data_IF_118874650333
#
_entry.id   IF_118874650333
#
_cell.length_a   1.000
_cell.length_b   1.000
_cell.length_c   1.000
_cell.angle_alpha   90.00
_cell.angle_beta   90.00
_cell.angle_gamma   90.00
#
_symmetry.space_group_name_H-M   'P 1'
#
loop_
_entity.id
_entity.type
_entity.pdbx_description
1 polymer ?
#
# COMPACT_ATOMS: atom_id res chain seq x y z
N UNK A 1 -5.15 1.86 -12.75
CA UNK A 1 -4.61 3.50 -13.30
C UNK A 1 -4.54 4.38 -11.59
N UNK A 2 -3.42 4.90 -12.38
CA UNK A 2 -4.13 6.13 -11.44
C UNK A 2 -4.38 7.46 -11.92
N UNK A 3 -5.52 8.18 -11.53
CA UNK A 3 -6.07 9.36 -11.67
C UNK A 3 -6.07 10.60 -10.99
N UNK A 4 -5.74 11.45 -11.45
CA UNK A 4 -5.98 12.90 -11.06
C UNK A 4 -7.23 13.45 -11.81
N UNK A 5 -8.27 14.22 -10.84
CA UNK A 5 -9.38 14.14 -11.37
C UNK A 5 -9.16 16.23 -10.97
N UNK A 6 -9.96 16.71 -11.54
CA UNK A 6 -9.72 18.29 -11.42
C UNK A 6 -11.08 18.74 -10.12
N UNK A 7 -11.03 19.43 -9.53
CA UNK A 7 -11.66 19.45 -8.25
C UNK A 7 -13.33 19.89 -8.55
N UNK A 8 -13.46 20.20 -9.23
CA UNK A 8 -14.64 20.86 -10.24
C UNK A 8 -15.20 19.37 -10.99
N UNK A 9 -14.18 18.18 -11.41
CA UNK A 9 -14.70 17.13 -12.37
C UNK A 9 -14.18 17.70 -13.28
N UNK A 10 -13.93 18.59 -14.36
CA UNK A 10 -14.10 18.91 -15.54
C UNK A 10 -12.67 18.67 -16.56
N UNK A 11 -11.27 17.80 -15.22
CA UNK A 11 -10.59 17.54 -16.51
C UNK A 11 -10.15 15.73 -15.26
N UNK A 12 -9.40 15.23 -16.31
CA UNK A 12 -9.13 14.16 -15.72
C UNK A 12 -7.67 13.81 -16.31
N UNK A 13 -6.58 13.20 -15.79
CA UNK A 13 -5.67 13.00 -15.98
C UNK A 13 -4.75 11.59 -15.84
N UNK A 14 -4.15 10.93 -16.67
CA UNK A 14 -3.54 9.46 -16.29
C UNK A 14 -2.18 9.88 -15.78
N UNK A 15 -2.25 9.94 -14.34
CA UNK A 15 -0.68 9.62 -13.95
C UNK A 15 -0.14 8.30 -14.30
N UNK A 16 -0.60 7.34 -13.84
CA UNK A 16 0.25 5.97 -14.05
C UNK A 16 -0.74 4.81 -14.34
N UNK A 17 -0.01 3.60 -14.89
CA UNK A 17 -0.56 2.68 -15.15
C UNK A 17 -0.32 1.68 -14.92
N UNK A 18 -1.17 0.43 -15.11
CA UNK A 18 -0.47 -1.10 -14.96
C UNK A 18 -0.70 -1.38 -13.62
N UNK A 19 -1.69 -1.10 -12.89
CA UNK A 19 -1.74 -1.62 -11.55
C UNK A 19 -3.28 -2.96 -11.72
N UNK A 20 -2.81 -3.93 -11.05
CA UNK A 20 -3.79 -5.25 -11.26
C UNK A 20 -5.45 -5.20 -10.15
N UNK A 21 -4.80 -4.83 -8.82
CA UNK A 21 -6.19 -4.44 -8.23
C UNK A 21 -5.63 -3.33 -6.95
N UNK A 22 -5.35 -2.34 -7.26
CA UNK A 22 -4.64 -1.64 -5.84
C UNK A 22 -5.93 -1.09 -5.56
N UNK A 23 -5.73 -0.67 -4.36
CA UNK A 23 -6.39 -0.51 -2.94
C UNK A 23 -6.16 0.77 -1.92
N UNK A 24 -4.68 1.18 -1.86
CA UNK A 24 -4.30 1.83 -1.17
C UNK A 24 -3.45 2.80 -1.91
N UNK A 25 -3.75 4.01 -2.00
CA UNK A 25 -2.97 5.09 -2.20
C UNK A 25 -2.98 6.34 -1.04
N UNK A 26 -1.36 6.98 -1.42
CA UNK A 26 -1.00 7.97 -0.25
C UNK A 26 -0.64 8.65 -1.14
N UNK A 27 -0.60 10.43 -0.64
CA UNK A 27 0.37 11.11 -0.75
C UNK A 27 1.71 11.42 -0.27
N UNK A 28 2.81 11.23 -0.44
CA UNK A 28 3.81 11.41 0.03
C UNK A 28 3.98 12.95 0.32
N UNK A 29 5.22 13.52 1.56
CA UNK A 29 5.65 14.54 1.53
C UNK A 29 6.05 15.56 1.02
N UNK A 30 6.50 14.54 -0.50
CA UNK A 30 7.20 15.41 -1.48
C UNK A 30 6.09 16.02 -2.68
N UNK A 31 4.51 15.03 -2.65
CA UNK A 31 3.39 15.62 -3.54
C UNK A 31 3.87 14.35 -5.01
N UNK A 32 4.72 13.12 -4.67
CA UNK A 32 4.81 12.37 -5.24
C UNK A 32 3.18 11.00 -4.81
N UNK A 33 2.99 10.08 -5.64
CA UNK A 33 2.11 9.35 -4.80
C UNK A 33 3.02 7.84 -4.42
N UNK A 34 2.20 7.06 -3.47
CA UNK A 34 2.46 5.73 -3.37
C UNK A 34 1.38 4.60 -3.10
N UNK A 35 1.05 3.81 -4.17
CA UNK A 35 0.20 2.89 -3.91
C UNK A 35 0.35 1.34 -3.51
N UNK A 36 -0.35 0.38 -2.67
CA UNK A 36 -0.49 -0.82 -2.87
C UNK A 36 -0.71 -1.14 -3.79
N UNK A 37 -0.27 -1.97 -4.62
CA UNK A 37 -1.04 -3.18 -5.34
C UNK A 37 -0.94 -4.99 -4.94
N UNK A 38 -1.90 -5.68 -6.01
CA UNK A 38 -2.06 -7.13 -5.61
C UNK A 38 -1.53 -7.99 -6.19
N UNK A 39 -1.12 -9.30 -5.92
CA UNK A 39 -0.49 -10.24 -7.09
C UNK A 39 -1.72 -10.89 -7.53
N UNK A 40 -0.93 -10.90 -8.61
CA UNK A 40 -2.03 -11.52 -10.16
C UNK A 40 -1.72 -12.33 -11.11
N UNK A 41 -2.13 -12.41 -12.11
CA UNK A 41 -1.53 -13.45 -13.44
C UNK A 41 -0.43 -13.03 -13.88
N UNK A 42 0.07 -11.40 -14.36
CA UNK A 42 0.85 -10.85 -14.62
C UNK A 42 1.55 -9.57 -13.37
N UNK A 43 1.55 -10.12 -12.00
CA UNK A 43 2.16 -9.32 -11.24
C UNK A 43 2.44 -10.47 -10.50
N UNK A 44 4.04 -11.20 -10.05
CA UNK A 44 3.90 -12.19 -9.53
C UNK A 44 3.86 -12.19 -8.01
N UNK A 45 4.13 -11.03 -7.36
CA UNK A 45 3.76 -10.78 -5.75
C UNK A 45 2.75 -9.19 -5.59
N UNK A 46 2.32 -9.31 -4.30
CA UNK A 46 2.33 -8.24 -4.01
C UNK A 46 3.22 -6.89 -3.67
N UNK A 47 2.61 -5.79 -4.08
CA UNK A 47 3.78 -4.56 -4.11
C UNK A 47 3.35 -3.40 -3.48
N UNK A 48 4.19 -2.69 -3.24
CA UNK A 48 4.30 -1.32 -2.87
C UNK A 48 4.91 -0.29 -3.96
N UNK A 49 4.06 1.21 -4.69
CA UNK A 49 4.56 1.39 -6.00
C UNK A 49 4.68 3.10 -5.56
N UNK A 50 6.06 3.41 -5.00
CA UNK A 50 6.39 4.82 -5.69
C UNK A 50 6.17 5.49 -6.83
N UNK A 51 5.60 6.36 -6.95
CA UNK A 51 5.30 7.25 -8.11
C UNK A 51 5.49 8.45 -8.21
N UNK A 52 6.69 8.63 -8.72
CA UNK A 52 7.26 9.96 -8.63
C UNK A 52 7.17 11.07 -9.78
N UNK A 53 6.58 10.29 -10.64
CA UNK A 53 6.46 11.06 -12.35
C UNK A 53 5.04 10.46 -12.69
N UNK A 54 4.66 11.14 -14.14
CA UNK A 54 3.71 10.72 -15.19
C UNK A 54 3.90 9.68 -16.44
N UNK A 55 3.30 9.08 -16.65
CA UNK A 55 3.37 8.40 -17.88
C UNK A 55 3.69 6.82 -17.53
N UNK A 56 4.12 6.57 -16.28
CA UNK A 56 4.90 5.47 -15.90
C UNK A 56 4.17 4.13 -16.05
N UNK A 57 4.46 3.05 -16.20
CA UNK A 57 4.26 1.49 -16.32
C UNK A 57 4.38 0.93 -15.47
N UNK A 58 3.47 0.14 -14.43
CA UNK A 58 3.57 -0.57 -13.35
C UNK A 58 3.26 -1.86 -13.91
N UNK A 59 2.59 -2.44 -14.56
CA UNK A 59 2.35 -3.88 -15.04
C UNK A 59 3.38 -4.62 -15.19
N UNK A 60 3.18 -5.70 -15.64
CA UNK A 60 4.63 -6.90 -15.71
C UNK A 60 3.23 -7.58 -16.76
N UNK A 61 3.82 -7.25 -18.26
CA UNK A 61 2.70 -7.93 -19.52
C UNK A 61 3.21 -8.89 -19.97
N UNK A 62 4.30 -10.12 -18.60
CA UNK A 62 4.87 -11.26 -19.25
C UNK A 62 3.28 -12.21 -18.41
N UNK A 63 2.80 -12.97 -19.53
CA UNK A 63 1.29 -13.86 -20.13
C UNK A 63 0.09 -13.27 -20.18
N UNK A 64 0.31 -11.77 -20.66
CA UNK A 64 -0.75 -10.63 -20.95
C UNK A 64 -0.84 -10.77 -22.62
N UNK A 65 0.83 -10.55 -22.85
CA UNK A 65 0.40 -10.22 -24.91
C UNK A 65 2.03 -10.99 -25.28
N UNK A 66 1.96 -11.97 -25.67
CA UNK A 66 3.14 -12.64 -25.96
C UNK A 66 3.21 -12.50 -27.17
N UNK A 67 4.70 -11.94 -27.52
CA UNK A 67 5.72 -12.39 -26.60
C UNK A 67 6.50 -11.88 -25.98
N UNK A 68 6.06 -12.00 -24.68
CA UNK A 68 6.57 -11.71 -22.65
C UNK A 68 7.46 -10.75 -22.77
N UNK A 69 7.69 -9.30 -22.95
CA UNK A 69 9.03 -9.19 -22.14
C UNK A 69 8.80 -9.40 -21.13
N UNK A 70 10.12 -9.93 -20.35
CA UNK A 70 10.32 -10.54 -18.96
C UNK A 70 11.12 -9.38 -18.51
N UNK A 71 11.76 -8.66 -19.15
CA UNK A 71 13.27 -7.56 -18.59
C UNK A 71 13.05 -6.51 -17.37
N UNK A 72 13.67 -6.26 -16.86
CA UNK A 72 13.61 -5.28 -16.15
C UNK A 72 12.84 -4.06 -16.38
N UNK A 73 13.35 -3.45 -17.62
CA UNK A 73 13.02 -2.70 -18.09
C UNK A 73 11.17 -2.64 -19.01
N UNK A 74 10.50 -3.72 -19.13
CA UNK A 74 9.19 -3.93 -18.99
C UNK A 74 8.33 -3.59 -18.09
N UNK A 75 8.29 -3.02 -17.13
CA UNK A 75 7.62 -2.19 -16.29
C UNK A 75 8.58 -1.54 -15.04
N UNK A 76 8.05 -0.47 -14.40
CA UNK A 76 8.78 0.63 -13.58
C UNK A 76 8.81 -0.80 -12.36
N UNK A 77 9.87 -0.37 -11.58
CA UNK A 77 9.93 -1.57 -10.63
C UNK A 77 9.45 -0.68 -8.99
N UNK A 78 8.41 -1.68 -8.33
CA UNK A 78 8.21 -1.44 -7.11
C UNK A 78 8.77 -1.17 -6.23
N UNK A 79 8.55 -0.28 -5.07
CA UNK A 79 9.93 0.37 -3.64
C UNK A 79 9.93 -0.92 -3.22
N UNK A 80 8.92 -2.19 -3.36
CA UNK A 80 9.02 -3.17 -2.49
C UNK A 80 8.22 -4.42 -3.09
N UNK A 81 8.69 -5.58 -3.55
CA UNK A 81 8.10 -6.73 -3.26
C UNK A 81 7.55 -7.25 -2.21
N UNK A 82 6.23 -7.94 -2.37
CA UNK A 82 5.91 -8.01 -0.87
C UNK A 82 5.43 -9.54 -1.09
N UNK A 83 5.94 -10.86 -0.02
CA UNK A 83 5.68 -12.11 -0.90
C UNK A 83 4.25 -12.83 0.00
N UNK A 84 3.59 -13.30 -0.86
CA UNK A 84 2.58 -13.44 -0.63
C UNK A 84 2.15 -14.72 1.10
N UNK A 85 2.84 -14.79 1.53
CA UNK A 85 2.83 -15.32 2.73
C UNK A 85 3.19 -14.39 3.70
N UNK A 86 3.99 -13.50 3.55
CA UNK A 86 4.35 -12.50 4.32
C UNK A 86 2.98 -11.36 4.44
N UNK A 87 2.18 -11.07 3.04
CA UNK A 87 1.13 -9.85 3.23
C UNK A 87 0.21 -10.80 2.43
N UNK A 88 -0.98 -10.40 2.22
CA UNK A 88 -2.44 -10.81 1.29
C UNK A 88 -3.42 -9.59 1.51
N UNK A 89 -3.23 -8.96 0.12
CA UNK A 89 -4.29 -8.10 -0.35
C UNK A 89 -3.96 -6.92 0.48
N UNK A 90 -2.61 -6.17 0.33
CA UNK A 90 -2.37 -4.93 0.97
C UNK A 90 -3.66 -3.79 0.45
N UNK A 91 -3.84 -3.06 1.67
CA UNK A 91 -4.98 -2.23 1.66
C UNK A 91 -4.50 -0.93 1.71
N UNK A 92 -4.59 0.07 2.64
CA UNK A 92 -4.32 1.21 3.22
C UNK A 92 -2.85 1.55 3.28
N UNK A 93 -2.49 2.48 2.78
CA UNK A 93 -1.03 3.50 2.97
C UNK A 93 -1.58 4.72 3.61
N UNK A 94 -0.35 4.82 4.61
CA UNK A 94 -0.31 5.89 5.76
C UNK A 94 0.26 6.28 6.21
N UNK A 95 0.62 7.47 6.08
CA UNK A 95 2.16 8.46 6.52
C UNK A 95 1.47 8.54 8.41
N UNK A 96 2.57 7.87 9.46
CA UNK A 96 2.36 8.74 10.85
C UNK A 96 2.32 9.84 10.89
N UNK A 97 1.45 10.55 11.34
CA UNK A 97 1.48 12.36 11.29
C UNK A 97 1.01 13.08 13.34
N UNK A 98 1.70 11.54 14.24
CA UNK A 98 1.30 11.98 15.32
C UNK A 98 2.46 12.07 15.87
N UNK A 99 2.55 13.25 16.97
CA UNK A 99 3.89 13.04 17.73
C UNK A 99 3.61 11.62 18.86
N UNK A 100 2.59 11.43 19.04
CA UNK A 100 2.25 10.90 19.90
C UNK A 100 2.30 9.01 19.77
N UNK A 101 3.34 8.94 18.46
CA UNK A 101 3.66 7.52 17.69
C UNK A 101 5.06 7.91 18.06
N UNK A 102 6.06 8.87 19.03
CA UNK A 102 7.29 8.43 19.18
C UNK A 102 8.18 8.41 17.90
N UNK A 103 8.95 7.38 18.18
CA UNK A 103 9.95 7.23 16.54
C UNK A 103 8.88 7.22 15.35
N UNK A 104 7.72 6.34 15.49
CA UNK A 104 7.31 6.19 14.41
C UNK A 104 6.17 7.47 13.83
N UNK A 105 6.97 8.72 14.63
CA UNK A 105 5.73 9.98 13.83
C UNK A 105 6.82 10.34 12.28
N UNK A 106 6.47 10.04 11.44
CA UNK A 106 6.93 10.18 9.79
C UNK A 106 7.01 8.96 9.05
N UNK A 107 6.93 7.69 9.79
CA UNK A 107 7.10 6.69 9.26
C UNK A 107 5.31 6.64 8.15
N UNK A 108 6.18 5.22 7.08
CA UNK A 108 5.22 5.22 6.33
C UNK A 108 4.03 3.49 6.63
N UNK A 109 2.67 3.12 6.79
CA UNK A 109 2.16 2.41 7.67
C UNK A 109 1.59 1.98 6.14
N UNK A 110 1.07 0.16 6.18
CA UNK A 110 0.98 -0.62 5.29
C UNK A 110 -0.18 -1.23 5.73
N UNK A 111 -1.28 -1.29 5.58
CA UNK A 111 -2.85 -2.39 5.95
C UNK A 111 -2.69 -3.57 5.49
N UNK A 112 -2.69 -4.77 6.05
CA UNK A 112 -3.34 -6.10 5.21
C UNK A 112 -4.62 -6.25 5.74
N UNK A 113 -4.83 -6.68 4.51
CA UNK A 113 -6.69 -6.97 4.80
C UNK A 113 -6.81 -7.98 4.83
N UNK A 114 -5.73 -9.22 3.85
CA UNK A 114 -5.99 -10.81 4.16
C UNK A 114 -5.80 -11.32 5.35
N UNK A 115 -4.45 -10.51 6.15
CA UNK A 115 -3.82 -11.14 7.23
C UNK A 115 -4.12 -10.04 8.59
N UNK A 116 -5.27 -9.29 8.38
CA UNK A 116 -5.64 -8.32 10.11
C UNK A 116 -4.23 -8.10 10.69
N UNK A 117 -3.12 -7.16 9.59
CA UNK A 117 -2.40 -6.78 10.20
C UNK A 117 -2.12 -5.48 9.85
N UNK A 118 -1.06 -4.44 10.70
CA UNK A 118 -0.26 -3.80 9.80
C UNK A 118 1.23 -3.95 9.62
N UNK A 119 1.68 -2.89 8.82
CA UNK A 119 3.10 -2.96 8.41
C UNK A 119 3.89 -1.91 8.55
N UNK A 120 5.15 -1.72 8.87
CA UNK A 120 5.57 -0.22 8.66
C UNK A 120 6.77 -0.75 7.26
N UNK A 121 6.65 0.38 6.40
CA UNK A 121 7.50 0.54 4.97
C UNK A 121 8.41 0.88 5.47
N UNK A 122 9.70 0.31 5.55
CA UNK A 122 10.85 0.93 5.03
C UNK A 122 11.11 1.64 4.48
N UNK A 123 11.89 2.39 3.98
CA UNK A 123 12.11 3.31 3.02
C UNK A 123 13.43 4.00 3.11
N UNK A 124 14.54 3.78 1.88
CA UNK A 124 15.37 4.05 1.49
C UNK A 124 15.37 4.60 0.06
N UNK A 125 16.96 5.52 -0.11
CA UNK A 125 17.05 5.91 -1.34
C UNK A 125 18.48 5.86 -1.45
N UNK A 126 18.82 5.28 -2.31
CA UNK A 126 20.37 5.06 -2.67
C UNK A 126 20.95 5.48 -3.78
N UNK A 127 21.95 6.55 -3.93
CA UNK A 127 21.73 7.13 -5.56
C UNK A 127 20.53 7.46 -6.27
N UNK A 128 19.55 7.72 -5.38
CA UNK A 128 18.67 8.10 -6.46
C UNK A 128 17.31 6.99 -6.86
N UNK A 129 17.71 5.93 -6.25
CA UNK A 129 16.81 4.73 -6.31
C UNK A 129 16.14 4.63 -5.59
N UNK A 130 14.88 4.95 -5.19
CA UNK A 130 14.18 4.56 -4.07
C UNK A 130 13.89 2.91 -3.85
N UNK A 131 14.26 2.32 -3.03
CA UNK A 131 14.14 0.76 -2.49
C UNK A 131 13.53 0.78 -0.69
N UNK A 132 13.20 -0.31 -0.65
CA UNK A 132 11.92 -0.73 0.32
C UNK A 132 11.98 -2.00 0.76
N UNK A 133 11.70 -1.90 2.32
CA UNK A 133 11.03 -3.11 3.05
C UNK A 133 10.33 -3.37 3.53
N UNK A 134 9.34 -4.19 4.30
CA UNK A 134 8.32 -4.74 5.19
C UNK A 134 8.32 -5.26 6.30
N UNK A 135 7.98 -4.81 7.53
CA UNK A 135 8.20 -5.73 8.51
C UNK A 135 7.13 -5.50 9.64
N UNK A 136 6.42 -6.62 10.00
CA UNK A 136 5.32 -6.51 11.07
C UNK A 136 5.25 -5.45 12.27
N UNK A 137 4.24 -4.29 12.33
CA UNK A 137 4.05 -3.64 13.51
C UNK A 137 3.96 -4.37 14.38
N UNK A 138 4.84 -4.26 15.54
CA UNK A 138 4.99 -5.17 16.66
C UNK A 138 3.60 -4.70 17.92
N UNK A 139 3.26 -6.12 18.04
CA UNK A 139 1.88 -5.78 19.22
C UNK A 139 0.43 -6.01 18.20
N UNK A 140 0.57 -5.75 16.85
CA UNK A 140 -0.77 -5.33 16.44
C UNK A 140 -0.93 -6.57 15.51
N UNK A 141 -2.37 -7.53 16.26
CA UNK A 141 -2.77 -8.29 15.19
C UNK A 141 -4.33 -7.88 15.35
N UNK A 142 -4.80 -7.87 14.21
CA UNK A 142 -6.40 -7.82 14.55
C UNK A 142 -7.10 -8.51 13.69
N UNK A 143 -8.36 -8.93 14.06
CA UNK A 143 -9.37 -10.31 14.20
C UNK A 143 -10.13 -9.59 12.89
N UNK A 144 -9.91 -8.34 11.98
CA UNK A 144 -10.40 -8.62 10.79
C UNK A 144 -10.04 -8.32 10.16
N UNK A 145 -10.16 -7.90 8.53
CA UNK A 145 -9.29 -7.71 7.65
C UNK A 145 -9.29 -5.94 7.53
N UNK A 146 -7.46 -5.23 7.62
CA UNK A 146 -8.08 -3.99 7.70
C UNK A 146 -7.64 -3.19 6.56
N UNK A 147 -8.58 -2.31 6.43
CA UNK A 147 -9.00 -1.81 5.10
C UNK A 147 -8.65 -0.18 5.21
N UNK A 148 -8.87 0.52 5.88
CA UNK A 148 -9.01 1.77 6.48
C UNK A 148 -8.03 2.12 7.33
N UNK A 149 -7.67 3.47 7.72
CA UNK A 149 -7.58 3.92 8.76
C UNK A 149 -6.66 5.56 8.77
N UNK A 150 -7.03 6.14 9.64
CA UNK A 150 -6.77 7.63 9.93
C UNK A 150 -6.03 7.83 11.41
N UNK A 151 -5.43 9.02 11.36
CA UNK A 151 -5.19 9.68 12.61
C UNK A 151 -6.29 10.43 12.76
N UNK A 152 -6.36 10.24 14.31
CA UNK A 152 -7.18 11.38 14.69
C UNK A 152 -6.49 12.33 15.42
N UNK A 153 -6.72 13.90 14.81
CA UNK A 153 -5.87 14.98 15.36
C UNK A 153 -6.17 15.43 16.65
N UNK A 154 -7.04 15.25 17.14
CA UNK A 154 -7.86 15.76 18.65
C UNK A 154 -7.22 14.94 19.81
N UNK A 155 -6.65 13.09 19.44
CA UNK A 155 -6.55 12.47 20.53
C UNK A 155 -5.12 12.02 20.15
N UNK A 156 -4.82 11.64 18.71
CA UNK A 156 -3.34 11.74 18.16
C UNK A 156 -3.33 9.94 17.90
N UNK A 157 -4.38 8.92 17.93
CA UNK A 157 -4.46 8.10 18.16
C UNK A 157 -4.75 7.27 16.70
N UNK A 158 -4.58 6.29 16.44
CA UNK A 158 -4.70 5.99 14.83
C UNK A 158 -5.91 4.97 14.88
N UNK A 159 -6.78 5.32 13.99
CA UNK A 159 -8.40 4.58 14.10
C UNK A 159 -8.63 3.59 12.63
N UNK A 160 -8.79 2.48 13.02
CA UNK A 160 -8.40 1.55 11.74
C UNK A 160 -10.11 0.72 11.83
N UNK A 161 -10.68 0.74 10.52
CA UNK A 161 -11.41 -0.18 10.65
C UNK A 161 -11.49 -1.44 9.18
N UNK A 162 -12.21 -2.27 9.00
CA UNK A 162 -12.01 -3.64 8.49
C UNK A 162 -13.49 -4.27 8.56
N UNK A 163 -13.27 -5.45 7.42
CA UNK A 163 -14.49 -6.52 7.43
C UNK A 163 -14.01 -7.82 7.14
N UNK A 164 -14.66 -8.71 7.08
CA UNK A 164 -14.25 -9.84 6.89
C UNK A 164 -13.56 -10.10 5.64
N UNK A 165 -12.59 -10.41 5.44
CA UNK A 165 -11.86 -10.59 4.60
C UNK A 165 -12.16 -12.25 3.76
N UNK A 166 -11.86 -12.79 2.59
CA UNK A 166 -12.55 -14.10 1.90
C UNK A 166 -12.24 -15.08 2.84
N UNK A 167 -12.74 -16.17 2.75
CA UNK A 167 -12.78 -17.35 3.35
C UNK A 167 -11.72 -18.22 3.01
N UNK A 168 -10.71 -17.84 2.42
CA UNK A 168 -8.97 -18.24 2.56
C UNK A 168 -8.14 -17.61 3.26
N UNK A 169 -8.98 -16.32 4.19
CA UNK A 169 -8.02 -15.73 5.35
C UNK A 169 -8.20 -15.84 6.00
N UNK A 170 -7.05 -16.02 7.00
CA UNK A 170 -6.69 -16.24 8.57
C UNK A 170 -7.54 -15.41 9.70
N UNK A 171 -8.29 -14.44 8.96
CA UNK A 171 -9.17 -13.27 9.83
C UNK A 171 -10.43 -14.18 9.91
N UNK A 172 -10.92 -13.73 11.43
CA UNK A 172 -12.04 -14.47 11.45
C UNK A 172 -13.27 -13.68 12.14
N UNK A 173 -13.43 -12.92 11.97
CA UNK A 173 -14.32 -11.77 12.46
C UNK A 173 -14.86 -10.85 11.04
N UNK A 174 -16.25 -10.75 11.25
CA UNK A 174 -17.33 -10.06 10.34
C UNK A 174 -16.54 -8.39 9.97
N UNK A 175 -16.05 -7.99 10.73
CA UNK A 175 -15.50 -6.26 10.71
C UNK A 175 -15.62 -5.99 12.15
N UNK A 176 -15.07 -4.89 12.41
CA UNK A 176 -14.69 -4.15 13.66
C UNK A 176 -13.96 -2.97 13.46
N UNK A 177 -13.92 -2.04 13.94
CA UNK A 177 -13.37 -1.18 14.51
C UNK A 177 -12.43 -0.77 15.93
N UNK A 178 -10.73 -0.23 15.03
CA UNK A 178 -9.98 -0.27 16.55
C UNK A 178 -9.72 0.99 16.51
N UNK A 179 -8.93 1.47 17.62
CA UNK A 179 -8.07 2.16 18.59
C UNK A 179 -6.99 1.91 18.97
N UNK A 180 -6.32 2.10 17.72
CA UNK A 180 -4.40 1.97 18.14
C UNK A 180 -3.58 2.90 19.11
N UNK A 181 -2.94 2.37 20.01
CA UNK A 181 -1.33 3.56 20.78
C UNK A 181 -0.76 2.99 20.51
N UNK A 182 0.57 4.20 20.93
CA UNK A 182 1.77 3.84 21.13
C UNK A 182 2.39 3.79 22.31
N UNK A 183 2.64 2.72 22.80
CA UNK A 183 3.16 2.90 24.42
C UNK A 183 4.28 2.34 24.89
#
# INVERSE_FOLDING_TARGET
TLLKVSKDGSATEIIATGFRAANGVCINPDESFIVTDQQGYWNPMNRVNWIDGRGKFYGNMWGYNPPADTSRAAMEQPLVWIDMEFDRSPSELLWVNSKKWGPLNGSLLSFSYGYGKIQLVLLEDVDGQKQGGVVDLPGVKLLTGVMRGRFNPSDGHLYACGLSAWGTSQVMRGGDFFRLLYT
#
